data_IF_993242996752
#
_entry.id   IF_993242996752
#
_cell.length_a   1.000
_cell.length_b   1.000
_cell.length_c   1.000
_cell.angle_alpha   90.00
_cell.angle_beta   90.00
_cell.angle_gamma   90.00
#
_symmetry.space_group_name_H-M   'P 1'
#
loop_
_entity.id
_entity.type
_entity.pdbx_description
1 polymer ?
#
# COMPACT_ATOMS: atom_id res chain seq x y z
N UNK A 1 17.48 3.38 -5.70
CA UNK A 1 17.27 1.78 -4.34
C UNK A 1 16.29 2.19 -3.29
N UNK A 2 16.40 3.02 -2.21
CA UNK A 2 15.38 2.95 -1.24
C UNK A 2 13.84 2.91 -1.81
N UNK A 3 13.67 3.86 -2.63
CA UNK A 3 12.43 3.97 -3.18
C UNK A 3 11.88 3.21 -4.04
N UNK A 4 12.49 2.25 -5.01
CA UNK A 4 12.11 0.68 -5.29
C UNK A 4 11.87 -0.03 -4.57
N UNK A 5 12.78 -0.24 -3.58
CA UNK A 5 12.58 -1.08 -2.13
C UNK A 5 11.54 -1.01 -1.15
N UNK A 6 11.09 0.26 -1.14
CA UNK A 6 9.88 0.61 -0.42
C UNK A 6 8.55 0.47 -1.31
N UNK A 7 8.42 0.58 -2.70
CA UNK A 7 7.42 0.76 -3.86
C UNK A 7 7.03 -0.88 -3.61
N UNK A 8 8.00 -1.62 -3.80
CA UNK A 8 7.91 -3.06 -3.54
C UNK A 8 7.15 -3.67 -2.23
N UNK A 9 7.65 -3.05 -1.36
CA UNK A 9 7.07 -3.43 -0.24
C UNK A 9 5.68 -3.77 -0.06
N UNK A 10 5.56 -1.88 -0.62
CA UNK A 10 3.93 -0.96 -0.36
C UNK A 10 3.65 -1.88 -1.58
N UNK A 11 2.96 -2.53 -3.01
CA UNK A 11 2.95 -3.10 -3.65
C UNK A 11 2.37 -4.73 -2.55
N UNK A 12 3.00 -5.04 -2.34
CA UNK A 12 2.89 -6.50 -1.35
C UNK A 12 2.09 -6.20 -0.13
N UNK A 13 2.50 -5.50 0.49
CA UNK A 13 1.79 -5.07 1.68
C UNK A 13 -0.16 -4.44 1.29
N UNK A 14 0.18 -3.57 0.22
CA UNK A 14 -1.65 -3.59 -0.52
C UNK A 14 -2.30 -4.75 -1.49
N UNK A 15 -1.26 -5.58 -1.94
CA UNK A 15 -1.59 -7.29 -2.03
C UNK A 15 -1.79 -7.86 -1.28
N UNK A 16 -1.65 -7.70 -0.33
CA UNK A 16 -2.44 -8.40 1.32
C UNK A 16 -3.62 -8.01 1.85
N UNK A 17 -3.25 -6.41 1.66
CA UNK A 17 -5.18 -6.17 2.17
C UNK A 17 -5.96 -6.37 1.01
N UNK A 18 -5.80 -6.13 -0.09
CA UNK A 18 -7.10 -6.43 -0.72
C UNK A 18 -7.27 -8.14 -0.29
N UNK A 19 -6.55 -8.67 -0.72
CA UNK A 19 -6.54 -10.34 -0.12
C UNK A 19 -7.35 -10.48 0.91
N UNK A 20 -6.95 -9.94 1.59
CA UNK A 20 -8.08 -9.92 3.11
C UNK A 20 -8.84 -9.22 3.26
N UNK A 21 -9.41 -8.03 3.17
CA UNK A 21 -10.68 -7.34 1.90
C UNK A 21 -11.45 -8.42 1.13
N UNK A 22 -10.87 -8.86 0.38
CA UNK A 22 -11.68 -10.54 -0.30
C UNK A 22 -11.69 -11.56 0.42
N UNK A 23 -10.91 -11.83 1.63
CA UNK A 23 -10.72 -12.83 2.41
C UNK A 23 -10.56 -14.27 1.95
N UNK A 24 -9.67 -13.91 1.33
CA UNK A 24 -8.86 -14.76 0.19
C UNK A 24 -7.12 -15.26 1.29
N UNK A 25 -6.99 -14.46 2.38
CA UNK A 25 -6.01 -14.83 3.58
C UNK A 25 -6.68 -14.79 5.04
N UNK A 26 -6.03 -15.02 5.85
CA UNK A 26 -6.71 -14.71 7.00
C UNK A 26 -6.38 -13.04 7.30
N UNK A 27 -7.36 -12.14 8.51
CA UNK A 27 -6.98 -11.18 8.50
C UNK A 27 -5.60 -10.75 8.81
N UNK A 28 -5.36 -9.62 8.73
CA UNK A 28 -4.30 -8.51 8.53
C UNK A 28 -4.86 -7.44 10.50
N UNK A 29 -3.90 -7.40 11.04
CA UNK A 29 -3.96 -6.02 11.94
C UNK A 29 -4.56 -4.69 11.06
N UNK A 30 -5.16 -4.20 11.44
CA UNK A 30 -5.67 -2.94 10.90
C UNK A 30 -5.57 -1.99 12.21
N UNK A 31 -5.18 -0.77 11.51
CA UNK A 31 -4.84 0.34 12.98
C UNK A 31 -5.69 1.85 11.95
N UNK A 32 -6.29 2.78 12.72
CA UNK A 32 -6.49 4.24 12.24
C UNK A 32 -5.15 5.09 12.74
N UNK A 33 -5.02 6.05 11.90
CA UNK A 33 -4.00 7.03 12.61
C UNK A 33 -4.96 7.80 14.15
N UNK A 34 -4.42 8.09 15.32
CA UNK A 34 -5.09 9.13 16.00
C UNK A 34 -5.13 10.13 15.82
N UNK A 35 -5.75 11.11 15.94
CA UNK A 35 -5.85 12.69 15.52
C UNK A 35 -4.50 13.64 15.83
N UNK A 36 -3.97 13.43 17.02
CA UNK A 36 -2.32 13.99 16.89
C UNK A 36 -1.74 13.05 15.91
N UNK A 37 -1.47 12.50 16.00
CA UNK A 37 -0.51 11.42 14.45
C UNK A 37 -1.07 11.95 13.24
N UNK A 38 -2.58 11.72 12.95
CA UNK A 38 -2.79 12.56 11.39
C UNK A 38 -2.45 13.95 11.54
N UNK A 39 -2.89 14.93 13.00
CA UNK A 39 -2.41 16.16 12.61
C UNK A 39 -1.01 16.43 12.27
N UNK A 40 -0.54 15.61 13.10
CA UNK A 40 1.38 16.08 13.05
C UNK A 40 1.86 15.67 11.25
N UNK A 41 1.06 14.65 11.11
CA UNK A 41 1.55 13.66 9.54
C UNK A 41 1.21 14.88 8.46
N UNK A 42 0.27 15.41 8.72
CA UNK A 42 -0.26 16.48 7.55
C UNK A 42 0.02 17.87 8.33
N UNK A 43 0.74 18.15 9.10
CA UNK A 43 1.20 19.72 9.55
C UNK A 43 1.44 20.45 8.69
N UNK A 44 2.07 20.31 7.89
CA UNK A 44 2.48 21.25 6.60
C UNK A 44 1.58 21.12 5.38
N UNK A 45 0.56 20.75 5.12
CA UNK A 45 -0.44 20.73 4.45
C UNK A 45 -1.96 20.84 4.80
N UNK A 46 -2.63 22.19 5.05
CA UNK A 46 -3.70 22.25 5.56
C UNK A 46 -5.07 21.83 4.69
N UNK A 47 -5.08 21.66 3.57
CA UNK A 47 -5.69 21.15 2.86
C UNK A 47 -6.14 19.71 2.39
N UNK A 48 -4.76 18.61 2.92
CA UNK A 48 -4.88 17.36 3.14
C UNK A 48 -5.32 16.65 4.69
N UNK A 49 -4.97 17.59 5.58
CA UNK A 49 -5.79 17.69 6.84
C UNK A 49 -7.12 18.02 6.99
N UNK A 50 -7.64 18.72 6.38
CA UNK A 50 -9.33 18.66 5.75
C UNK A 50 -10.22 18.10 5.14
N UNK A 51 -9.14 17.56 4.30
CA UNK A 51 -9.95 16.55 3.64
C UNK A 51 -9.37 14.98 3.71
N UNK A 52 -8.45 14.83 5.01
CA UNK A 52 -8.81 13.39 5.27
C UNK A 52 -10.15 12.93 6.58
N UNK A 53 -10.56 14.38 6.71
CA UNK A 53 -12.05 13.88 7.30
C UNK A 53 -13.00 12.73 6.50
N UNK A 54 -12.50 13.19 5.44
CA UNK A 54 -13.23 12.27 4.51
C UNK A 54 -13.23 11.44 4.17
N UNK A 55 -11.71 10.41 4.78
CA UNK A 55 -11.11 9.58 4.18
C UNK A 55 -11.09 8.44 5.64
N UNK A 56 -11.22 7.11 5.11
CA UNK A 56 -11.04 6.42 6.35
C UNK A 56 -9.02 5.85 5.60
N UNK A 57 -8.65 6.48 7.03
CA UNK A 57 -7.18 6.00 6.72
C UNK A 57 -6.98 4.93 7.55
N UNK A 58 -6.19 3.85 6.65
CA UNK A 58 -5.85 2.37 7.39
C UNK A 58 -4.40 2.23 7.19
N UNK A 59 -3.81 2.03 8.34
CA UNK A 59 -2.45 1.49 8.84
C UNK A 59 -2.32 0.20 9.05
N UNK A 60 -1.16 -0.34 7.82
CA UNK A 60 -0.89 -1.43 8.32
C UNK A 60 0.64 -1.96 8.79
N UNK A 61 0.81 -2.38 9.81
CA UNK A 61 2.33 -2.46 9.88
C UNK A 61 2.68 -4.30 9.90
N UNK A 62 3.71 -4.02 8.87
CA UNK A 62 4.17 -6.20 8.69
C UNK A 62 5.34 -6.37 9.63
N UNK A 63 6.07 -7.81 9.53
CA UNK A 63 7.04 -8.00 10.49
C UNK A 63 8.45 -7.55 9.73
N UNK A 64 8.25 -6.66 8.72
CA UNK A 64 9.12 -5.77 7.94
C UNK A 64 9.66 -4.36 8.86
N UNK A 65 8.87 -4.56 9.51
CA UNK A 65 8.69 -2.80 10.39
C UNK A 65 8.51 -1.32 9.55
N UNK A 66 7.78 -1.98 8.30
CA UNK A 66 7.63 -0.56 7.46
C UNK A 66 6.07 -0.50 7.77
N UNK A 67 5.49 0.62 7.67
CA UNK A 67 4.42 0.92 7.50
C UNK A 67 4.10 1.31 6.13
N UNK A 68 2.98 0.49 6.12
CA UNK A 68 1.94 0.82 4.87
C UNK A 68 0.96 1.70 5.13
N UNK A 69 0.64 2.90 4.82
CA UNK A 69 -0.71 3.79 4.81
C UNK A 69 -1.56 4.03 3.84
N UNK A 70 -2.80 3.53 3.48
CA UNK A 70 -3.67 3.35 2.92
C UNK A 70 -5.28 4.34 2.96
N UNK A 71 -5.14 5.16 1.66
CA UNK A 71 -6.36 6.18 2.39
C UNK A 71 -7.28 6.27 0.91
N UNK A 72 -9.20 6.26 1.38
CA UNK A 72 -9.58 5.71 0.30
C UNK A 72 -11.55 6.49 1.12
N UNK A 73 -12.66 7.11 0.41
CA UNK A 73 -12.95 7.72 0.73
C UNK A 73 -14.64 6.92 1.66
N UNK A 74 -14.79 7.59 2.51
CA UNK A 74 -15.65 7.20 3.55
C UNK A 74 -17.28 6.68 2.55
N UNK A 75 -17.68 7.19 1.58
CA UNK A 75 -18.76 7.17 1.05
C UNK A 75 -18.69 6.37 -0.30
N UNK A 76 -17.34 5.48 -0.47
CA UNK A 76 -17.83 5.25 -1.56
C UNK A 76 -16.41 5.57 -2.99
N UNK A 77 -17.58 5.06 -4.07
CA UNK A 77 -16.99 5.40 -5.17
C UNK A 77 -17.41 6.75 -5.91
N UNK A 78 -18.55 7.13 -5.32
CA UNK A 78 -19.03 8.58 -5.48
C UNK A 78 -19.74 8.36 -7.03
N UNK A 79 -19.24 8.80 -7.79
CA UNK A 79 -19.57 9.03 -9.50
C UNK A 79 -18.68 8.15 -10.01
N UNK A 80 -17.71 7.99 -9.82
CA UNK A 80 -16.82 6.75 -10.63
C UNK A 80 -17.29 5.42 -10.42
N UNK A 81 -16.65 4.23 -11.05
CA UNK A 81 -17.00 2.94 -10.83
C UNK A 81 -16.34 2.54 -9.89
N UNK A 82 -15.13 2.39 -9.37
CA UNK A 82 -14.63 2.14 -8.32
C UNK A 82 -14.23 3.25 -7.38
N UNK A 83 -13.53 2.73 -6.10
CA UNK A 83 -13.39 4.00 -5.07
C UNK A 83 -11.70 4.25 -5.52
N UNK A 84 -11.48 5.37 -5.30
CA UNK A 84 -10.32 6.36 -5.73
C UNK A 84 -9.82 5.93 -4.51
N UNK A 85 -7.71 5.05 -4.38
CA UNK A 85 -6.94 4.81 -3.67
C UNK A 85 -5.86 5.43 -3.55
N UNK A 86 -5.27 6.01 -2.24
CA UNK A 86 -4.18 6.16 -2.60
C UNK A 86 -3.31 5.42 -1.07
N UNK A 87 -1.93 4.95 -1.42
CA UNK A 87 -1.02 4.24 -0.88
C UNK A 87 0.35 4.87 -0.62
N UNK A 88 0.90 4.54 1.14
CA UNK A 88 2.00 5.15 0.95
C UNK A 88 2.88 4.16 2.01
N UNK A 89 4.15 4.23 1.40
CA UNK A 89 4.65 3.04 2.27
C UNK A 89 6.16 3.48 2.67
N UNK A 90 6.55 3.30 3.79
CA UNK A 90 7.72 4.11 4.86
C UNK A 90 8.27 3.47 6.24
N UNK A 91 8.89 3.50 6.33
CA UNK A 91 9.85 3.26 7.68
C UNK A 91 9.19 4.19 8.65
N UNK A 92 9.02 5.41 8.16
CA UNK A 92 8.10 6.62 9.22
C UNK A 92 7.01 6.99 9.05
N UNK A 93 6.18 5.96 10.22
CA UNK A 93 4.61 6.55 9.86
C UNK A 93 4.13 7.79 9.32
N UNK A 94 4.46 8.50 9.83
CA UNK A 94 4.26 10.39 9.39
C UNK A 94 4.37 10.23 7.71
N UNK A 95 5.15 10.03 7.29
CA UNK A 95 5.45 10.04 5.60
C UNK A 95 4.59 9.15 5.00
N UNK A 96 4.37 7.91 5.42
CA UNK A 96 3.45 6.62 5.15
C UNK A 96 2.03 7.55 4.60
N UNK A 97 1.42 8.06 5.92
CA UNK A 97 0.02 8.74 6.06
C UNK A 97 0.33 9.97 4.96
N UNK A 98 1.38 10.65 5.24
CA UNK A 98 1.12 11.80 3.76
C UNK A 98 0.86 11.30 2.59
N UNK A 99 2.31 10.69 2.50
CA UNK A 99 2.20 10.17 0.94
C UNK A 99 1.04 9.21 0.48
N UNK A 100 -0.03 8.68 1.36
CA UNK A 100 -1.48 7.73 1.02
C UNK A 100 -2.26 8.85 0.92
N UNK A 101 -2.53 9.91 1.70
CA UNK A 101 -3.41 11.07 1.53
C UNK A 101 -3.18 11.58 1.03
N UNK A 102 -1.64 12.10 -0.06
CA UNK A 102 -1.50 12.93 -0.93
C UNK A 102 -2.05 12.35 -2.31
N UNK A 103 -1.91 10.85 -2.26
CA UNK A 103 -1.87 10.38 -3.44
C UNK A 103 -3.51 10.25 -3.98
N UNK A 104 -4.05 9.87 -3.14
CA UNK A 104 -5.74 9.70 -2.60
C UNK A 104 -6.24 11.12 -3.71
N UNK A 105 -6.01 12.64 -2.82
CA UNK A 105 -5.91 13.73 -3.76
C UNK A 105 -5.71 13.80 -4.96
N UNK A 106 -4.85 13.21 -5.34
CA UNK A 106 -3.96 13.57 -6.29
C UNK A 106 -4.65 12.52 -7.54
N UNK A 107 -4.93 11.50 -7.24
CA UNK A 107 -6.17 10.91 -8.24
C UNK A 107 -7.72 11.10 -8.13
N UNK A 108 -7.77 11.80 -7.39
CA UNK A 108 -9.67 12.21 -7.24
C UNK A 108 -9.25 13.73 -8.18
N UNK A 109 -8.21 14.84 -7.81
CA UNK A 109 -8.13 15.91 -8.66
C UNK A 109 -7.87 15.77 -10.17
N UNK A 110 -7.04 14.40 -10.60
CA UNK A 110 -6.88 14.53 -12.44
C UNK A 110 -7.47 13.41 -13.35
N UNK A 111 -8.66 12.78 -12.11
CA UNK A 111 -9.80 11.73 -12.95
C UNK A 111 -9.95 12.77 -14.45
N UNK A 112 -9.70 11.90 -15.21
CA UNK A 112 -10.22 12.21 -16.71
C UNK A 112 -10.85 11.27 -17.94
N UNK A 113 -11.19 11.19 -18.92
CA UNK A 113 -11.90 9.67 -19.64
C UNK A 113 -11.44 8.49 -19.46
N UNK A 114 -9.68 8.95 -19.60
CA UNK A 114 -8.85 7.70 -19.40
C UNK A 114 -8.97 6.28 -17.96
N UNK A 115 -9.30 7.83 -17.32
CA UNK A 115 -9.21 6.92 -15.85
C UNK A 115 -10.82 6.35 -15.90
N UNK A 116 -11.63 7.05 -16.60
CA UNK A 116 -13.17 6.22 -16.43
C UNK A 116 -13.48 5.21 -17.05
N UNK A 117 -12.36 5.29 -18.29
CA UNK A 117 -12.32 3.78 -19.33
C UNK A 117 -11.49 2.61 -18.13
N UNK A 118 -10.61 3.03 -18.06
CA UNK A 118 -9.86 1.93 -17.04
C UNK A 118 -10.68 1.21 -15.57
N UNK A 119 -11.29 2.36 -14.95
CA UNK A 119 -12.13 2.12 -13.81
C UNK A 119 -13.24 1.37 -14.09
N UNK A 120 -13.52 1.34 -15.58
CA UNK A 120 -15.11 0.51 -15.93
C UNK A 120 -14.41 -1.11 -16.21
N UNK A 121 -13.07 -1.21 -16.59
CA UNK A 121 -11.76 -2.27 -16.68
C UNK A 121 -11.85 -3.09 -15.91
N UNK A 122 -11.65 -2.51 -14.69
CA UNK A 122 -11.60 -3.12 -13.05
C UNK A 122 -13.09 -3.56 -12.78
N UNK A 123 -14.15 -2.67 -13.04
CA UNK A 123 -15.68 -3.02 -12.31
C UNK A 123 -15.71 -4.06 -13.12
N UNK A 124 -15.54 -4.49 -14.73
CA UNK A 124 -15.77 -5.61 -15.24
C UNK A 124 -15.44 -7.00 -14.56
N UNK A 125 -14.25 -7.16 -14.41
CA UNK A 125 -13.23 -7.55 -13.57
C UNK A 125 -13.75 -8.01 -11.89
N UNK A 126 -14.20 -7.35 -11.04
CA UNK A 126 -14.46 -7.08 -9.67
C UNK A 126 -15.76 -7.87 -9.94
N UNK A 127 -16.90 -6.98 -10.72
CA UNK A 127 -17.86 -7.62 -10.37
C UNK A 127 -18.71 -9.32 -11.00
N UNK A 128 -17.27 -10.05 -11.48
CA UNK A 128 -17.44 -11.27 -11.39
C UNK A 128 -17.42 -12.40 -10.46
N UNK A 129 -17.18 -11.68 -9.18
CA UNK A 129 -17.15 -12.26 -7.81
C UNK A 129 -17.56 -11.60 -6.35
N UNK A 130 -18.15 -12.06 -6.25
CA UNK A 130 -18.73 -12.25 -4.57
C UNK A 130 -18.03 -11.26 -3.85
N UNK A 131 -16.28 -12.13 -3.75
CA UNK A 131 -15.00 -11.78 -3.23
C UNK A 131 -14.67 -10.38 -3.55
N UNK A 132 -14.30 -10.70 -5.12
CA UNK A 132 -14.06 -9.43 -5.55
C UNK A 132 -14.43 -8.00 -5.48
N UNK A 133 -16.00 -8.06 -5.66
CA UNK A 133 -16.75 -6.89 -5.37
C UNK A 133 -16.68 -6.09 -4.48
N UNK A 134 -16.17 -6.56 -3.28
CA UNK A 134 -15.63 -5.86 -2.06
C UNK A 134 -14.39 -4.67 -2.53
N UNK A 135 -13.80 -5.36 -3.33
CA UNK A 135 -12.87 -4.11 -3.88
C UNK A 135 -12.88 -2.97 -4.57
N UNK A 136 -14.31 -2.68 -5.44
CA UNK A 136 -14.81 -1.66 -5.49
C UNK A 136 -15.22 -0.42 -4.69
N UNK A 137 -15.75 -0.42 -3.41
CA UNK A 137 -15.89 -0.06 -2.53
C UNK A 137 -15.38 0.36 -0.93
N UNK A 138 -14.45 -0.78 -0.95
CA UNK A 138 -13.70 -1.29 0.31
C UNK A 138 -15.33 -1.61 1.05
N UNK A 139 -16.52 -2.00 0.78
CA UNK A 139 -17.48 -2.41 1.72
C UNK A 139 -16.93 -2.90 3.29
N UNK A 140 -15.86 -4.13 2.95
CA UNK A 140 -15.49 -4.50 4.80
C UNK A 140 -14.90 -3.73 5.73
N UNK A 141 -13.98 -2.42 5.20
CA UNK A 141 -12.99 -1.77 6.09
C UNK A 141 -13.79 -0.28 5.84
N UNK A 142 -14.59 0.00 4.71
CA UNK A 142 -15.08 1.37 4.97
C UNK A 142 -16.18 1.65 6.18
N UNK A 143 -15.59 2.85 6.65
CA UNK A 143 -15.90 3.02 8.39
C UNK A 143 -15.50 1.76 9.31
N UNK A 144 -14.80 1.00 8.88
CA UNK A 144 -14.53 0.39 10.18
C UNK A 144 -13.82 0.84 11.28
N UNK A 145 -14.52 0.56 12.89
CA UNK A 145 -13.72 1.34 13.88
C UNK A 145 -12.30 -0.15 14.40
N UNK A 146 -11.46 0.59 14.21
CA UNK A 146 -10.30 0.35 14.63
C UNK A 146 -9.10 0.89 15.66
N UNK A 147 -8.03 -0.21 16.24
CA UNK A 147 -7.35 0.87 17.23
C UNK A 147 -6.62 1.65 17.01
N UNK A 148 -6.41 2.70 17.43
CA UNK A 148 -5.76 4.11 16.83
C UNK A 148 -4.26 4.29 16.69
N UNK A 149 -3.54 4.67 16.08
CA UNK A 149 -1.71 4.68 16.46
C UNK A 149 -1.60 6.06 17.38
N UNK A 150 -1.14 6.03 17.78
CA UNK A 150 -0.68 7.49 18.46
C UNK A 150 1.31 7.67 17.81
N UNK A 151 1.02 8.57 17.93
CA UNK A 151 2.49 9.38 17.31
C UNK A 151 3.87 8.96 18.13
N UNK A 152 4.71 8.07 17.20
CA UNK A 152 5.88 7.21 18.15
C UNK A 152 6.36 8.33 18.33
N UNK A 153 7.02 8.64 19.80
CA UNK A 153 7.88 9.54 20.66
C UNK A 153 9.31 9.68 19.55
N UNK A 154 9.84 8.61 19.72
CA UNK A 154 11.42 7.75 18.94
C UNK A 154 11.40 7.53 18.04
N UNK A 155 10.83 8.00 16.56
CA UNK A 155 11.44 7.38 15.27
C UNK A 155 12.75 7.86 15.31
N UNK A 156 13.62 6.81 14.54
CA UNK A 156 15.44 7.37 15.03
C UNK A 156 15.34 8.25 13.20
N UNK A 157 16.16 8.64 13.31
CA UNK A 157 16.36 9.58 11.96
C UNK A 157 17.38 8.74 11.33
N UNK A 158 16.74 8.17 10.60
CA UNK A 158 18.12 7.31 9.62
C UNK A 158 18.04 8.15 8.27
N UNK A 159 19.72 7.69 7.84
CA UNK A 159 20.35 8.62 6.52
C UNK A 159 19.60 7.34 5.64
N UNK A 160 19.84 7.92 4.32
CA UNK A 160 19.12 6.76 3.43
C UNK A 160 20.30 5.44 3.33
N UNK A 161 21.18 5.66 3.27
CA UNK A 161 22.17 3.91 3.49
C UNK A 161 21.71 3.36 5.18
N UNK A 162 21.47 4.03 6.04
CA UNK A 162 20.98 3.21 7.19
C UNK A 162 19.50 2.73 7.00
N UNK A 163 18.53 3.44 6.74
CA UNK A 163 17.46 2.74 5.92
C UNK A 163 17.39 1.81 5.19
N UNK A 164 18.50 1.34 4.25
CA UNK A 164 18.72 0.82 3.11
C UNK A 164 18.91 -0.88 4.04
N UNK A 165 19.79 -0.30 4.87
CA UNK A 165 20.46 -1.63 5.81
C UNK A 165 19.50 -2.13 6.68
N UNK A 166 18.72 -1.48 7.51
CA UNK A 166 17.55 -2.01 7.88
C UNK A 166 16.38 -2.73 7.26
N UNK A 167 15.83 -2.07 6.19
CA UNK A 167 15.09 -2.81 4.95
C UNK A 167 15.78 -4.07 4.36
N UNK A 168 17.36 -4.45 4.25
CA UNK A 168 17.74 -5.35 3.81
C UNK A 168 18.20 -6.60 5.28
N UNK A 169 18.32 -6.00 6.47
CA UNK A 169 18.37 -7.19 7.37
C UNK A 169 16.79 -7.49 8.07
N UNK A 170 15.62 -6.71 7.95
CA UNK A 170 14.07 -7.46 7.83
C UNK A 170 14.01 -8.05 6.58
N UNK A 171 13.99 -7.56 5.32
CA UNK A 171 14.07 -8.60 4.46
C UNK A 171 14.46 -10.52 4.86
N UNK A 172 16.13 -9.97 5.33
CA UNK A 172 16.98 -11.32 5.42
C UNK A 172 16.13 -12.21 6.57
N UNK A 173 15.08 -11.76 7.52
CA UNK A 173 15.18 -11.89 8.84
C UNK A 173 13.73 -12.56 8.11
N UNK A 174 12.98 -12.18 7.31
CA UNK A 174 11.89 -13.13 6.48
C UNK A 174 12.02 -13.76 5.41
N UNK A 175 13.17 -14.35 5.44
CA UNK A 175 13.87 -14.95 3.84
C UNK A 175 13.42 -14.64 2.70
N UNK A 176 13.58 -13.23 2.66
CA UNK A 176 13.79 -12.58 1.59
C UNK A 176 15.10 -11.86 1.12
N UNK A 177 15.79 -11.81 -0.24
CA UNK A 177 16.97 -11.40 -0.46
C UNK A 177 16.10 -10.09 -1.74
N UNK A 178 16.60 -9.04 -1.63
CA UNK A 178 16.82 -7.74 -2.15
C UNK A 178 17.73 -7.72 -3.15
N UNK A 179 17.42 -7.98 -4.52
CA UNK A 179 18.18 -7.17 -5.79
C UNK A 179 17.84 -6.42 -6.23
N UNK A 180 19.52 -5.46 -7.11
CA UNK A 180 19.26 -4.39 -7.58
C UNK A 180 19.82 -4.51 -8.59
N UNK A 181 19.81 -3.69 -9.72
CA UNK A 181 20.44 -3.70 -10.93
C UNK A 181 20.34 -1.82 -11.40
N UNK A 182 21.41 -1.57 -11.84
CA UNK A 182 21.30 -0.28 -12.77
C UNK A 182 20.57 -0.61 -13.77
N UNK A 183 20.20 0.36 -14.45
CA UNK A 183 19.62 0.02 -15.65
C UNK A 183 20.01 1.41 -16.57
N UNK A 184 20.28 2.65 -16.33
CA UNK A 184 21.31 3.37 -16.99
C UNK A 184 21.35 4.66 -15.78
N UNK A 185 22.54 5.09 -16.20
CA UNK A 185 23.31 6.33 -15.61
C UNK A 185 23.22 7.45 -16.77
N UNK A 186 22.62 8.62 -16.17
CA UNK A 186 23.03 9.84 -16.94
C UNK A 186 24.09 10.61 -15.90
N UNK A 187 24.53 11.32 -17.20
CA UNK A 187 25.86 12.66 -16.45
C UNK A 187 25.26 13.35 -15.72
N UNK A 188 26.08 13.70 -14.56
CA UNK A 188 25.84 14.94 -13.66
C UNK A 188 24.59 14.04 -12.41
N UNK A 189 24.53 12.92 -12.46
CA UNK A 189 23.98 12.13 -10.63
C UNK A 189 22.56 11.24 -11.01
N UNK A 190 22.10 11.22 -12.13
CA UNK A 190 20.91 10.68 -12.12
C UNK A 190 21.12 9.03 -12.49
N UNK A 191 20.69 8.16 -11.19
CA UNK A 191 21.17 6.64 -11.74
C UNK A 191 19.29 6.34 -11.68
N UNK A 192 19.07 5.63 -12.75
CA UNK A 192 17.71 4.32 -12.81
C UNK A 192 18.36 3.39 -12.04
N UNK A 193 17.58 2.75 -11.24
CA UNK A 193 17.84 1.46 -10.67
C UNK A 193 16.52 0.55 -10.61
N UNK A 194 16.74 -0.96 -11.23
CA UNK A 194 15.73 -1.60 -10.67
C UNK A 194 15.68 -2.57 -9.70
N UNK A 195 14.94 -2.60 -9.34
CA UNK A 195 15.03 -3.46 -7.92
C UNK A 195 13.78 -5.12 -7.94
N UNK A 196 14.54 -5.73 -7.23
CA UNK A 196 13.51 -6.79 -6.93
C UNK A 196 13.55 -7.91 -6.10
N UNK A 197 12.47 -8.17 -5.17
CA UNK A 197 11.98 -9.16 -4.32
C UNK A 197 11.19 -10.34 -4.66
N UNK A 198 12.00 -11.74 -4.74
CA UNK A 198 11.45 -12.77 -5.02
C UNK A 198 10.18 -12.77 -4.08
N UNK A 199 8.87 -14.06 -4.63
CA UNK A 199 7.92 -14.35 -3.65
C UNK A 199 7.21 -12.94 -2.88
N UNK A 200 7.30 -12.03 -3.56
CA UNK A 200 6.27 -11.10 -2.73
C UNK A 200 4.84 -10.53 -3.51
N UNK A 201 3.80 -10.73 -2.93
CA UNK A 201 2.42 -10.32 -3.44
C UNK A 201 2.63 -9.59 -4.79
N UNK A 202 1.42 -9.71 -5.10
CA UNK A 202 1.29 -8.99 -6.63
C UNK A 202 -0.41 -9.16 -7.21
N UNK A 203 -1.20 -9.12 -6.10
CA UNK A 203 -2.62 -9.28 -6.10
C UNK A 203 -2.96 -7.90 -6.25
N UNK A 204 -2.46 -6.82 -5.82
CA UNK A 204 -3.07 -5.46 -6.06
C UNK A 204 -2.80 -5.43 -7.96
N UNK A 205 -2.35 -5.69 -8.68
CA UNK A 205 -2.65 -5.56 -10.25
C UNK A 205 -4.14 -5.91 -10.58
N UNK A 206 -5.17 -6.49 -9.79
CA UNK A 206 -6.55 -7.14 -9.80
C UNK A 206 -7.07 -5.47 -10.18
N UNK A 207 -6.55 -4.55 -9.62
CA UNK A 207 -7.11 -3.18 -9.62
C UNK A 207 -6.94 -2.51 -10.77
N UNK A 208 -6.30 -2.61 -11.86
CA UNK A 208 -5.46 -2.35 -13.69
C UNK A 208 -6.57 -3.47 -14.35
N UNK A 209 -7.62 -4.23 -13.47
CA UNK A 209 -8.70 -4.78 -14.54
C UNK A 209 -7.83 -5.93 -15.48
N UNK A 210 -7.19 -6.53 -14.20
CA UNK A 210 -6.68 -7.87 -14.71
C UNK A 210 -6.65 -8.91 -14.20
N UNK A 211 -7.17 -10.27 -14.34
CA UNK A 211 -7.20 -11.19 -13.32
C UNK A 211 -6.16 -11.80 -12.91
N UNK A 212 -5.93 -11.86 -11.95
CA UNK A 212 -4.63 -12.07 -11.02
C UNK A 212 -4.99 -13.17 -9.75
N UNK A 213 -3.79 -14.34 -10.20
CA UNK A 213 -3.54 -15.44 -9.03
C UNK A 213 -2.65 -14.94 -7.84
N UNK A 214 -3.23 -14.70 -6.66
CA UNK A 214 -1.93 -14.78 -5.61
C UNK A 214 -1.36 -15.35 -5.82
N UNK A 215 0.09 -14.97 -5.84
CA UNK A 215 1.70 -15.59 -5.55
C UNK A 215 1.55 -16.64 -4.82
N UNK A 216 1.48 -16.35 -3.44
CA UNK A 216 1.63 -17.63 -2.58
C UNK A 216 0.47 -19.30 -3.33
N UNK A 217 -0.23 -18.87 -4.08
CA UNK A 217 -0.98 -20.10 -4.71
C UNK A 217 -0.25 -20.37 -5.66
N UNK A 218 0.80 -19.67 -6.45
CA UNK A 218 1.43 -20.16 -7.75
C UNK A 218 2.81 -21.16 -7.29
N UNK A 219 3.01 -20.33 -5.98
CA UNK A 219 4.19 -21.26 -5.33
C UNK A 219 3.99 -22.53 -4.86
N UNK A 220 2.71 -22.89 -4.46
CA UNK A 220 2.37 -23.88 -4.15
C UNK A 220 3.10 -23.76 -2.40
N UNK A 221 2.07 -24.28 -1.51
CA UNK A 221 2.79 -24.94 -0.14
C UNK A 221 3.62 -25.70 -0.84
N UNK A 222 5.01 -25.37 -0.90
CA UNK A 222 5.74 -26.96 -0.75
C UNK A 222 5.60 -26.86 1.25
N UNK A 223 4.55 -27.39 1.82
CA UNK A 223 4.87 -28.56 2.74
C UNK A 223 6.18 -28.93 3.00
N UNK A 224 7.17 -28.71 3.55
CA UNK A 224 8.38 -29.29 4.00
C UNK A 224 8.00 -30.51 4.69
N UNK A 225 8.72 -31.57 4.21
CA UNK A 225 7.86 -32.87 4.46
C UNK A 225 9.03 -32.94 6.12
N UNK A 226 8.13 -32.64 7.16
CA UNK A 226 8.41 -32.81 8.68
C UNK A 226 9.50 -34.27 8.73
N UNK A 227 10.71 -34.03 8.56
CA UNK A 227 11.60 -35.05 9.15
C UNK A 227 11.27 -35.34 10.46
#
# INVERSE_FOLDING_TARGET
MLHGTLELIERHLLSRFFMAVCRLIPPIDLYSPSAPLLAQALFNNSYALRAAEALQIIIIKDESEVYLAVAFPRTGPGDRHISAIGSGCSLDIFIAIQRAVTEQFQSNALYDANDEIADRKVLDVLCQSEKLKQLIDFAPVKNLKINTLAPSKNLPALSVPEQLALLRKNLSGMNKVLFFRTVMEYPGTNVVTQTYIPGLERFNIIRNGQPVAPQHILLGTRSSPTA
#
